data_IF_744178582259
#
_entry.id   IF_744178582259
#
_cell.length_a   1.000
_cell.length_b   1.000
_cell.length_c   1.000
_cell.angle_alpha   90.00
_cell.angle_beta   90.00
_cell.angle_gamma   90.00
#
_symmetry.space_group_name_H-M   'P 1'
#
loop_
_entity.id
_entity.type
_entity.pdbx_description
1 polymer ?
#
# COMPACT_ATOMS: atom_id res chain seq x y z
N UNK A 1 -11.95 59.51 5.10
CA UNK A 1 -10.97 58.54 5.77
C UNK A 1 -10.72 57.12 4.86
N UNK A 2 -9.68 56.95 4.25
CA UNK A 2 -9.24 55.61 3.48
C UNK A 2 -8.86 54.61 4.58
N UNK A 3 -9.54 53.59 4.77
CA UNK A 3 -8.85 52.28 5.47
C UNK A 3 -8.16 51.71 4.74
N UNK A 4 -6.85 51.18 5.75
CA UNK A 4 -6.12 50.65 5.13
C UNK A 4 -6.34 48.64 5.45
N UNK A 5 -6.91 48.16 4.63
CA UNK A 5 -6.86 46.72 4.87
C UNK A 5 -5.47 45.89 5.34
N UNK A 6 -5.21 45.18 6.30
CA UNK A 6 -4.17 44.72 6.28
C UNK A 6 -4.05 43.49 5.15
N UNK A 7 -2.69 43.31 5.37
CA UNK A 7 -2.20 42.29 3.74
C UNK A 7 -2.56 40.86 4.34
N UNK A 8 -3.15 40.17 4.24
CA UNK A 8 -3.27 38.74 4.79
C UNK A 8 -1.82 37.94 4.57
N UNK A 9 -1.50 37.41 5.56
CA UNK A 9 -0.05 36.77 5.63
C UNK A 9 -0.40 35.14 4.41
N UNK A 10 0.45 35.56 3.79
CA UNK A 10 0.62 34.76 2.73
C UNK A 10 0.72 32.82 3.52
N UNK A 11 0.22 32.02 2.93
CA UNK A 11 -0.18 30.36 3.43
C UNK A 11 1.34 30.28 2.67
N UNK A 12 2.53 29.62 3.47
CA UNK A 12 3.19 28.91 2.74
C UNK A 12 2.41 27.77 3.18
N UNK A 13 2.98 26.96 1.58
CA UNK A 13 2.03 25.60 1.18
C UNK A 13 2.79 24.66 1.97
N UNK A 14 2.15 24.25 3.15
CA UNK A 14 2.07 23.15 4.37
C UNK A 14 2.49 21.88 3.09
N UNK A 15 4.03 21.50 3.44
CA UNK A 15 3.91 20.28 2.56
C UNK A 15 3.16 19.06 3.43
N UNK A 16 2.42 18.55 2.76
CA UNK A 16 2.04 17.71 3.53
C UNK A 16 2.98 16.08 3.77
N UNK A 17 2.86 15.74 5.10
CA UNK A 17 3.84 14.85 5.90
C UNK A 17 3.70 13.32 4.68
N UNK A 18 4.76 13.09 3.93
CA UNK A 18 5.05 11.82 3.23
C UNK A 18 5.38 10.97 4.10
N UNK A 19 5.27 9.42 4.07
CA UNK A 19 5.65 8.60 4.65
C UNK A 19 6.79 8.22 4.19
N UNK A 20 7.78 7.83 5.14
CA UNK A 20 9.10 7.73 5.19
C UNK A 20 9.26 6.13 4.62
N UNK A 21 10.06 5.45 3.86
CA UNK A 21 10.17 3.95 3.48
C UNK A 21 10.67 3.66 5.05
N UNK A 22 10.11 1.99 5.00
CA UNK A 22 10.84 1.36 6.24
C UNK A 22 12.31 1.28 5.88
N UNK A 23 13.19 1.15 6.67
CA UNK A 23 14.61 1.04 6.84
C UNK A 23 14.92 -0.46 6.01
N UNK A 24 16.21 -0.05 5.50
CA UNK A 24 16.55 -1.17 4.19
C UNK A 24 17.26 -2.14 4.77
N UNK A 25 17.62 -2.47 6.33
CA UNK A 25 18.37 -3.35 7.13
C UNK A 25 17.74 -4.70 7.55
N UNK A 26 16.25 -3.77 7.64
CA UNK A 26 15.20 -4.67 8.62
C UNK A 26 14.72 -5.90 7.36
N UNK A 27 14.79 -6.96 7.76
CA UNK A 27 14.22 -8.29 6.73
C UNK A 27 13.25 -8.02 6.52
N UNK A 28 13.09 -9.17 5.24
CA UNK A 28 11.91 -8.62 4.13
C UNK A 28 11.02 -9.70 4.56
N UNK A 29 10.24 -10.09 4.49
CA UNK A 29 9.41 -11.68 3.99
C UNK A 29 8.27 -10.94 2.94
N UNK A 30 8.23 -11.57 1.56
CA UNK A 30 7.64 -11.12 0.71
C UNK A 30 6.16 -11.92 0.99
N UNK A 31 4.78 -11.29 0.63
CA UNK A 31 3.76 -12.32 0.57
C UNK A 31 3.22 -11.96 -0.48
N UNK A 32 2.70 -12.56 -1.37
CA UNK A 32 1.88 -12.51 -2.96
C UNK A 32 0.56 -13.02 -2.66
N UNK A 33 0.08 -11.84 -3.00
CA UNK A 33 -1.67 -12.06 -3.72
C UNK A 33 -1.78 -12.23 -4.80
N UNK A 34 -2.22 -13.43 -5.35
CA UNK A 34 -2.32 -13.44 -7.22
C UNK A 34 -3.63 -14.22 -6.82
N UNK A 35 -4.76 -14.24 -7.99
CA UNK A 35 -6.11 -15.06 -8.29
C UNK A 35 -5.58 -16.27 -8.13
N UNK A 36 -6.33 -17.03 -7.86
CA UNK A 36 -6.15 -18.65 -7.55
C UNK A 36 -6.26 -19.47 -9.04
N UNK A 37 -6.97 -18.83 -10.08
CA UNK A 37 -7.23 -18.88 -11.50
C UNK A 37 -6.80 -17.76 -11.82
N UNK A 38 -6.11 -18.30 -13.44
CA UNK A 38 -5.83 -16.87 -14.38
C UNK A 38 -6.34 -17.08 -15.45
N UNK A 39 -7.14 -18.08 -15.71
CA UNK A 39 -8.41 -17.72 -16.87
C UNK A 39 -9.78 -16.72 -16.48
N UNK A 40 -9.63 -15.79 -17.62
CA UNK A 40 -11.24 -15.06 -17.57
C UNK A 40 -12.37 -15.60 -17.59
N UNK A 41 -13.48 -14.82 -17.68
CA UNK A 41 -14.72 -15.55 -17.82
C UNK A 41 -15.07 -15.69 -19.68
N UNK A 42 -14.18 -15.23 -20.25
CA UNK A 42 -14.17 -15.05 -21.63
C UNK A 42 -13.74 -15.92 -22.08
N UNK A 43 -13.14 -16.93 -21.34
CA UNK A 43 -11.86 -18.15 -21.77
C UNK A 43 -10.73 -17.68 -22.29
N UNK A 44 -10.42 -16.82 -22.10
CA UNK A 44 -8.76 -16.00 -22.52
C UNK A 44 -7.60 -16.05 -21.31
N UNK A 45 -6.54 -16.65 -21.40
CA UNK A 45 -5.64 -16.87 -20.35
C UNK A 45 -5.42 -15.19 -19.94
N UNK A 46 -5.15 -14.44 -18.48
CA UNK A 46 -4.87 -13.35 -18.02
C UNK A 46 -3.75 -13.08 -18.23
N UNK A 47 -2.87 -11.62 -18.37
CA UNK A 47 -2.20 -11.40 -18.58
C UNK A 47 -2.00 -10.66 -17.26
N UNK A 48 -0.15 -11.11 -16.53
CA UNK A 48 0.16 -9.94 -14.94
C UNK A 48 0.49 -8.58 -15.83
N UNK A 49 -0.17 -7.71 -15.65
CA UNK A 49 0.31 -6.53 -15.74
C UNK A 49 1.29 -5.65 -15.33
N UNK A 50 1.01 -5.50 -13.68
CA UNK A 50 1.84 -4.59 -12.85
C UNK A 50 1.52 -4.94 -11.15
N UNK A 51 2.00 -4.88 -10.52
CA UNK A 51 1.94 -5.14 -8.95
C UNK A 51 1.47 -3.83 -7.95
N UNK A 52 0.79 -4.03 -7.15
CA UNK A 52 0.69 -3.10 -5.85
C UNK A 52 1.90 -3.70 -5.08
N UNK A 53 2.15 -2.72 -4.27
CA UNK A 53 3.38 -3.00 -3.02
C UNK A 53 3.22 -2.19 -2.46
N UNK A 54 2.93 -2.71 -0.59
CA UNK A 54 2.81 -2.47 0.54
C UNK A 54 3.49 -2.86 1.47
N UNK A 55 4.46 -2.11 2.28
CA UNK A 55 5.10 -2.53 3.73
C UNK A 55 4.83 -2.15 4.83
N UNK A 56 4.44 -3.96 5.72
CA UNK A 56 4.37 -3.18 7.53
C UNK A 56 5.44 -4.02 7.74
N UNK A 57 5.38 -3.25 8.53
CA UNK A 57 6.41 -3.44 9.81
C UNK A 57 5.58 -4.09 11.07
N UNK A 58 6.23 -5.66 11.19
CA UNK A 58 6.01 -6.35 12.23
C UNK A 58 7.17 -6.55 13.31
N UNK A 59 6.44 -7.16 14.22
CA UNK A 59 7.36 -7.10 15.77
C UNK A 59 7.61 -8.50 16.29
N UNK A 60 8.26 -9.81 16.12
CA UNK A 60 8.84 -10.84 16.79
C UNK A 60 9.81 -10.26 17.92
N UNK A 61 9.34 -10.47 19.42
CA UNK A 61 9.72 -9.96 20.60
C UNK A 61 11.57 -10.24 20.18
N UNK A 62 12.33 -9.18 20.23
CA UNK A 62 13.67 -8.55 19.93
C UNK A 62 14.19 -8.64 18.22
N UNK A 63 12.93 -8.68 17.20
CA UNK A 63 13.06 -8.40 16.28
C UNK A 63 11.95 -7.90 15.04
N UNK A 64 12.55 -6.65 14.40
CA UNK A 64 11.73 -6.49 13.15
C UNK A 64 11.60 -7.10 12.35
N UNK A 65 10.82 -7.16 11.69
CA UNK A 65 10.57 -7.39 10.14
C UNK A 65 9.94 -6.89 9.60
N UNK A 66 9.76 -6.74 8.07
CA UNK A 66 9.02 -6.03 7.21
C UNK A 66 8.30 -7.43 6.08
N UNK A 67 7.11 -7.62 6.65
CA UNK A 67 5.92 -7.81 5.50
C UNK A 67 5.72 -7.31 4.49
N UNK A 68 6.38 -7.59 3.37
CA UNK A 68 6.49 -6.82 1.95
C UNK A 68 4.98 -7.64 1.35
N UNK A 69 3.77 -7.09 1.17
CA UNK A 69 2.92 -7.30 0.53
C UNK A 69 2.81 -6.89 -0.94
N UNK A 70 2.87 -8.05 -1.51
CA UNK A 70 2.68 -7.96 -3.11
C UNK A 70 1.12 -8.28 -4.03
N UNK A 71 0.88 -7.74 -4.79
CA UNK A 71 -0.60 -7.88 -5.36
C UNK A 71 -0.53 -7.92 -6.56
N UNK A 72 -0.56 -8.75 -7.39
CA UNK A 72 -0.48 -8.64 -9.02
C UNK A 72 -1.98 -8.49 -9.27
N UNK A 73 -1.68 -7.39 -10.53
CA UNK A 73 -2.78 -6.77 -10.94
C UNK A 73 -2.50 -8.06 -12.61
N UNK A 74 -3.84 -8.15 -12.95
CA UNK A 74 -4.01 -9.35 -14.01
C UNK A 74 -4.79 -8.67 -14.99
N UNK A 75 -4.60 -8.51 -15.99
CA UNK A 75 -5.63 -7.98 -17.13
C UNK A 75 -6.52 -9.10 -18.41
N UNK A 76 -7.04 -9.16 -18.61
CA UNK A 76 -7.80 -10.06 -20.06
C UNK A 76 -7.39 -9.22 -21.26
N UNK A 77 -6.51 -9.30 -22.27
CA UNK A 77 -6.55 -8.54 -23.59
C UNK A 77 -7.47 -8.41 -24.65
N UNK A 78 -8.64 -9.24 -24.41
CA UNK A 78 -9.87 -9.54 -25.53
C UNK A 78 -11.33 -8.79 -24.90
N UNK A 79 -11.54 -9.03 -23.54
CA UNK A 79 -12.57 -8.15 -22.72
C UNK A 79 -12.35 -7.19 -21.74
N UNK A 80 -10.64 -6.66 -21.81
CA UNK A 80 -10.58 -5.93 -20.90
C UNK A 80 -10.87 -5.78 -19.30
N UNK A 81 -11.34 -7.12 -19.00
CA UNK A 81 -11.41 -7.44 -17.59
C UNK A 81 -10.10 -7.28 -16.64
N UNK A 82 -10.01 -6.77 -15.54
CA UNK A 82 -8.88 -6.57 -14.78
C UNK A 82 -9.37 -6.99 -13.21
N UNK A 83 -8.33 -7.94 -13.02
CA UNK A 83 -8.42 -8.85 -11.70
C UNK A 83 -7.45 -8.12 -10.86
N UNK A 84 -7.73 -8.21 -9.74
CA UNK A 84 -6.70 -8.21 -8.75
C UNK A 84 -6.79 -8.30 -7.27
N UNK A 85 -5.66 -9.37 -6.44
CA UNK A 85 -6.38 -9.96 -5.09
C UNK A 85 -6.69 -9.31 -4.42
N UNK A 86 -8.16 -8.91 -3.09
CA UNK A 86 -8.38 -7.99 -2.43
C UNK A 86 -7.33 -7.85 -1.31
N UNK A 87 -7.45 -6.65 -1.15
CA UNK A 87 -6.27 -6.17 -0.09
C UNK A 87 -6.88 -7.00 1.21
N UNK A 88 -5.92 -7.65 2.40
CA UNK A 88 -6.49 -8.28 3.30
C UNK A 88 -7.19 -7.50 4.37
N UNK A 89 -7.83 -7.69 5.26
CA UNK A 89 -8.42 -6.68 6.23
C UNK A 89 -7.28 -6.97 7.19
N UNK A 90 -7.09 -5.27 7.29
CA UNK A 90 -6.16 -4.77 8.67
C UNK A 90 -6.67 -4.31 9.80
N UNK A 91 -5.75 -4.15 11.19
CA UNK A 91 -6.29 -3.24 11.73
C UNK A 91 -6.87 -1.82 11.57
N UNK A 92 -5.64 -1.36 10.95
CA UNK A 92 -5.57 -0.04 10.81
C UNK A 92 -4.99 0.07 9.30
N UNK A 93 -6.69 0.89 8.37
CA UNK A 93 -6.44 0.69 6.76
C UNK A 93 -4.78 1.87 6.86
N UNK A 94 -4.50 1.10 5.61
CA UNK A 94 -3.23 2.06 5.10
C UNK A 94 -2.24 2.37 6.16
N UNK A 95 -1.95 1.57 7.27
CA UNK A 95 -1.36 1.70 8.44
C UNK A 95 0.29 1.08 8.29
N UNK A 96 1.25 1.90 8.99
CA UNK A 96 2.23 0.52 8.44
C UNK A 96 2.29 -0.55 9.54
N UNK A 97 1.73 0.20 10.89
CA UNK A 97 2.13 -1.31 11.82
C UNK A 97 1.00 -2.45 11.43
N UNK A 98 1.51 -4.17 11.53
CA UNK A 98 1.24 -5.38 11.85
C UNK A 98 0.23 -5.40 13.10
N UNK A 99 -0.73 -6.66 13.23
CA UNK A 99 -1.37 -6.72 14.13
C UNK A 99 0.20 -6.97 15.35
N UNK A 100 0.90 -7.62 15.65
CA UNK A 100 1.98 -8.32 15.94
C UNK A 100 3.02 -6.99 16.64
N UNK A 101 2.76 -5.92 15.79
CA UNK A 101 3.65 -4.46 16.56
C UNK A 101 2.64 -3.81 16.71
N UNK A 102 1.41 -3.89 16.86
CA UNK A 102 0.33 -3.25 17.68
C UNK A 102 0.37 -4.15 18.82
N UNK A 103 0.39 -5.28 18.96
CA UNK A 103 0.42 -5.74 20.52
C UNK A 103 1.13 -5.99 21.54
N UNK A 104 2.61 -5.26 21.08
CA UNK A 104 3.66 -5.09 21.66
C UNK A 104 3.47 -4.08 22.88
N UNK A 105 3.64 -4.33 24.30
CA UNK A 105 3.49 -3.80 25.33
C UNK A 105 5.15 -3.52 26.05
#
# INVERSE_FOLDING_TARGET
LKQLLPASPQAEARQAPKRAPLPPQFPRTVIRYEPENTQCACGCQLQRIGEDVSEKLDYTPGVFTVERHVRGKWACRRCETLIQAPVPAQVIDKGIPTAGLLAHV
#
